data_IF_703220992422
#
_entry.id   IF_703220992422
#
_cell.length_a   1.000
_cell.length_b   1.000
_cell.length_c   1.000
_cell.angle_alpha   90.00
_cell.angle_beta   90.00
_cell.angle_gamma   90.00
#
_symmetry.space_group_name_H-M   'P 1'
#
loop_
_entity.id
_entity.type
_entity.pdbx_description
1 polymer ?
#
# COMPACT_ATOMS: atom_id res chain seq x y z
N UNK A 1 28.61 -7.36 -43.98
CA UNK A 1 28.73 -7.12 -42.72
C UNK A 1 28.10 -5.56 -42.01
N UNK A 2 27.20 -5.81 -41.10
CA UNK A 2 27.45 -4.88 -40.18
C UNK A 2 26.88 -3.51 -40.21
N UNK A 3 25.87 -2.88 -39.32
CA UNK A 3 25.21 -3.34 -38.45
C UNK A 3 23.83 -2.17 -38.65
N UNK A 4 22.66 -2.99 -37.85
CA UNK A 4 21.64 -1.75 -37.53
C UNK A 4 21.60 -0.69 -36.26
N UNK A 5 21.69 0.37 -36.71
CA UNK A 5 21.71 1.34 -35.89
C UNK A 5 20.06 1.78 -35.20
N UNK A 6 19.51 0.54 -34.04
CA UNK A 6 18.15 1.15 -33.57
C UNK A 6 18.89 2.15 -32.65
N UNK A 7 17.42 3.55 -32.19
CA UNK A 7 17.67 4.21 -31.03
C UNK A 7 17.79 3.35 -29.82
N UNK A 8 18.60 4.49 -28.87
CA UNK A 8 18.91 3.90 -27.81
C UNK A 8 17.81 3.83 -26.94
N UNK A 9 16.69 2.79 -26.40
CA UNK A 9 15.70 2.83 -25.18
C UNK A 9 16.36 3.31 -23.92
N UNK A 10 16.05 4.83 -24.40
CA UNK A 10 16.03 5.40 -22.75
C UNK A 10 15.32 4.78 -21.72
N UNK A 11 16.22 4.29 -21.16
CA UNK A 11 15.74 3.72 -19.85
C UNK A 11 14.49 4.43 -19.02
N UNK A 12 13.31 4.91 -18.65
CA UNK A 12 12.66 5.43 -18.01
C UNK A 12 12.73 4.91 -16.15
N UNK A 13 13.80 4.72 -15.81
CA UNK A 13 14.33 4.27 -14.62
C UNK A 13 13.83 5.82 -13.45
N UNK A 14 12.75 5.79 -13.44
CA UNK A 14 12.02 7.11 -12.99
C UNK A 14 12.84 7.68 -11.76
N UNK A 15 13.51 8.72 -11.40
CA UNK A 15 14.07 9.39 -10.30
C UNK A 15 12.54 9.81 -9.36
N UNK A 16 11.57 9.94 -9.49
CA UNK A 16 10.41 10.00 -9.17
C UNK A 16 10.42 8.81 -7.80
N UNK A 17 10.97 7.54 -8.16
CA UNK A 17 10.81 6.12 -6.58
C UNK A 17 11.40 6.87 -5.67
N UNK A 18 12.54 7.94 -5.53
CA UNK A 18 12.71 8.50 -4.19
C UNK A 18 12.73 9.64 -3.69
N UNK A 19 12.04 10.45 -4.57
CA UNK A 19 10.99 11.61 -3.71
C UNK A 19 9.31 11.12 -3.88
N UNK A 20 9.09 10.23 -3.70
CA UNK A 20 7.81 10.06 -3.25
C UNK A 20 7.69 9.24 -1.99
N UNK A 21 9.30 8.82 -1.42
CA UNK A 21 9.46 8.15 -0.27
C UNK A 21 9.90 9.31 0.89
N UNK A 22 9.81 10.75 0.67
CA UNK A 22 10.22 11.43 1.71
C UNK A 22 9.85 10.71 2.74
N UNK A 23 11.34 10.45 3.77
CA UNK A 23 11.27 9.86 5.26
C UNK A 23 10.13 11.24 6.07
N UNK A 24 10.75 12.57 5.59
CA UNK A 24 9.99 13.47 5.90
C UNK A 24 8.78 14.44 6.29
N UNK A 25 7.99 13.60 5.82
CA UNK A 25 6.17 13.82 5.41
C UNK A 25 6.12 13.69 7.19
N UNK A 26 5.52 14.84 7.94
CA UNK A 26 5.22 14.00 9.19
C UNK A 26 4.18 13.73 9.12
N UNK A 27 3.02 14.22 8.20
CA UNK A 27 1.61 12.66 7.98
C UNK A 27 1.14 11.87 7.31
N UNK A 28 0.28 11.26 8.01
CA UNK A 28 0.20 9.74 6.84
C UNK A 28 -1.04 10.51 6.29
N UNK A 29 -1.45 10.43 5.17
CA UNK A 29 -2.65 10.71 5.16
C UNK A 29 -3.09 9.50 3.93
N UNK A 30 -4.20 9.44 3.26
CA UNK A 30 -4.73 8.47 2.63
C UNK A 30 -3.74 8.50 1.32
N UNK A 31 -3.84 9.87 0.84
CA UNK A 31 -3.38 10.08 -0.75
C UNK A 31 -1.87 9.39 -0.68
N UNK A 32 -1.11 10.00 0.74
CA UNK A 32 0.74 9.13 0.67
C UNK A 32 0.59 7.64 1.49
N UNK A 33 -0.89 6.82 1.01
CA UNK A 33 -0.83 5.58 1.39
C UNK A 33 -1.32 4.71 0.10
N UNK A 34 -1.78 5.68 -0.48
CA UNK A 34 -2.19 5.34 -1.82
C UNK A 34 -0.98 5.15 -2.40
N UNK A 35 -0.32 6.39 -2.78
CA UNK A 35 0.75 6.58 -3.44
C UNK A 35 1.85 5.63 -2.70
N UNK A 36 2.56 5.23 -1.61
CA UNK A 36 3.73 4.21 -1.45
C UNK A 36 2.99 3.10 -1.91
N UNK A 37 1.98 2.64 -1.57
CA UNK A 37 1.15 1.09 -2.14
C UNK A 37 1.75 1.39 -3.45
N UNK A 38 1.16 2.51 -4.21
CA UNK A 38 0.89 2.21 -5.85
C UNK A 38 2.72 2.00 -6.46
N UNK A 39 3.71 2.65 -5.45
CA UNK A 39 4.90 2.70 -5.85
C UNK A 39 5.77 1.17 -5.52
N UNK A 40 5.06 0.63 -3.97
CA UNK A 40 5.36 -0.73 -4.04
C UNK A 40 5.34 -1.82 -4.43
N UNK A 41 4.33 -1.47 -5.61
CA UNK A 41 3.68 -2.66 -6.05
C UNK A 41 4.13 -2.21 -7.73
N UNK A 42 5.09 -0.91 -7.96
CA UNK A 42 4.92 -0.24 -9.70
C UNK A 42 3.43 -0.05 -10.17
N UNK A 43 2.62 0.20 -9.69
CA UNK A 43 1.34 0.24 -10.12
C UNK A 43 1.65 2.03 -11.19
N UNK A 44 0.82 1.59 -12.24
CA UNK A 44 0.67 2.98 -13.10
C UNK A 44 -0.39 3.26 -12.78
N UNK A 45 -1.35 4.09 -13.05
CA UNK A 45 -2.70 5.36 -12.59
C UNK A 45 -3.75 4.35 -12.98
N UNK A 46 -3.17 3.34 -14.49
CA UNK A 46 -4.20 2.43 -14.56
C UNK A 46 -4.57 1.20 -13.77
N UNK A 47 -3.52 0.76 -13.44
CA UNK A 47 -3.32 -0.30 -12.07
C UNK A 47 -4.50 -0.13 -11.01
N UNK A 48 -3.99 1.50 -10.94
CA UNK A 48 -4.65 2.04 -9.25
C UNK A 48 -6.23 2.16 -9.30
N UNK A 49 -6.67 2.53 -10.64
CA UNK A 49 -8.11 2.67 -11.34
C UNK A 49 -8.72 1.43 -11.23
N UNK A 50 -7.77 0.05 -11.73
CA UNK A 50 -8.39 -1.00 -12.08
C UNK A 50 -8.23 -2.13 -10.72
N UNK A 51 -7.83 -2.19 -9.97
CA UNK A 51 -7.45 -2.29 -8.69
C UNK A 51 -8.33 -1.80 -7.77
N UNK A 52 -8.74 -0.37 -7.73
CA UNK A 52 -9.88 0.00 -6.65
C UNK A 52 -11.02 -0.57 -7.31
N UNK A 53 -11.51 -0.61 -8.36
CA UNK A 53 -12.41 -1.04 -9.40
C UNK A 53 -12.83 -2.81 -8.87
N UNK A 54 -11.75 -3.60 -8.57
CA UNK A 54 -12.01 -4.67 -8.29
C UNK A 54 -12.50 -4.28 -6.66
N UNK A 55 -12.41 -3.40 -5.75
CA UNK A 55 -13.02 -3.01 -4.44
C UNK A 55 -14.29 -2.41 -4.54
N UNK A 56 -14.71 -2.51 -5.66
CA UNK A 56 -16.27 -1.80 -6.13
C UNK A 56 -16.28 -0.49 -6.09
N UNK A 57 -14.89 0.43 -5.98
CA UNK A 57 -14.95 1.72 -6.50
C UNK A 57 -14.26 2.11 -7.90
N UNK A 58 -15.18 2.80 -8.80
CA UNK A 58 -14.89 3.07 -10.20
C UNK A 58 -13.79 4.53 -10.31
N UNK A 59 -12.78 4.43 -10.77
CA UNK A 59 -11.80 5.73 -10.77
C UNK A 59 -11.52 5.45 -12.47
N UNK A 60 -11.50 6.91 -13.24
CA UNK A 60 -10.20 6.93 -14.05
C UNK A 60 -9.20 6.94 -13.65
N UNK A 61 -8.12 6.22 -14.87
CA UNK A 61 -6.99 6.69 -14.38
C UNK A 61 -6.41 8.30 -14.25
N UNK A 62 -6.99 9.26 -14.72
CA UNK A 62 -6.79 10.41 -14.40
C UNK A 62 -7.31 10.68 -13.27
N UNK A 63 -8.38 10.45 -12.08
CA UNK A 63 -8.41 10.57 -11.07
C UNK A 63 -7.83 10.02 -10.28
N UNK A 64 -7.16 8.56 -10.46
CA UNK A 64 -6.30 8.03 -9.60
C UNK A 64 -5.47 8.60 -9.99
N UNK A 65 -4.66 9.51 -10.75
CA UNK A 65 -3.70 10.27 -10.87
C UNK A 65 -3.72 12.00 -10.17
N UNK A 66 -4.68 11.78 -10.15
CA UNK A 66 -5.41 13.35 -9.42
C UNK A 66 -4.44 13.17 -7.98
N UNK A 67 -5.70 11.79 -7.21
CA UNK A 67 -4.98 11.58 -6.01
C UNK A 67 -3.71 10.82 -5.51
N UNK A 68 -3.01 10.77 -6.55
CA UNK A 68 -1.44 10.26 -6.30
C UNK A 68 -0.59 11.48 -6.32
N UNK A 69 -1.08 12.84 -6.80
CA UNK A 69 -0.49 13.92 -6.49
C UNK A 69 -0.31 14.40 -4.85
N UNK A 70 0.62 14.69 -4.70
CA UNK A 70 0.94 15.63 -3.10
C UNK A 70 0.04 16.34 -3.06
N UNK A 71 -0.04 17.46 -1.92
CA UNK A 71 -1.98 17.54 -1.44
C UNK A 71 -1.12 19.47 -1.95
N UNK A 72 -0.02 19.82 -2.28
CA UNK A 72 0.42 20.79 -2.54
C UNK A 72 0.31 21.31 -4.08
N UNK A 73 0.63 20.15 -5.00
CA UNK A 73 1.05 20.12 -6.62
C UNK A 73 -0.72 20.79 -6.97
N UNK A 74 -1.17 21.50 -7.74
CA UNK A 74 -1.94 21.97 -8.44
C UNK A 74 -2.97 20.52 -9.51
N UNK A 75 -3.76 21.02 -8.95
CA UNK A 75 -5.05 19.74 -8.92
C UNK A 75 -4.93 18.47 -8.44
N UNK A 76 -4.29 18.64 -7.33
CA UNK A 76 -4.66 17.25 -6.16
C UNK A 76 -5.87 17.30 -5.80
N UNK A 77 -6.41 15.61 -5.77
CA UNK A 77 -7.41 15.34 -4.89
C UNK A 77 -7.65 14.90 -3.78
N UNK A 78 -8.02 14.67 -3.02
CA UNK A 78 -8.09 14.08 -1.50
C UNK A 78 -8.34 12.85 -1.80
N UNK A 79 -8.14 12.02 -1.31
CA UNK A 79 -8.37 10.52 -1.59
C UNK A 79 -9.26 9.67 0.32
N UNK A 80 -10.38 9.99 -0.23
CA UNK A 80 -11.38 9.56 1.34
C UNK A 80 -11.14 8.41 1.52
N UNK A 81 -11.82 7.95 2.95
CA UNK A 81 -11.88 6.64 3.45
C UNK A 81 -12.25 5.80 2.19
N UNK A 82 -13.31 5.74 1.61
CA UNK A 82 -13.52 5.26 0.73
C UNK A 82 -13.39 4.55 -0.45
N UNK A 83 -12.35 5.63 -1.10
CA UNK A 83 -11.83 5.37 -2.15
C UNK A 83 -10.09 4.37 -1.58
N UNK A 84 -9.54 4.87 -0.79
CA UNK A 84 -8.38 4.07 0.08
C UNK A 84 -8.65 2.77 0.42
N UNK A 85 -10.42 2.64 0.86
CA UNK A 85 -10.50 1.16 1.67
C UNK A 85 -11.07 0.42 0.32
N UNK A 86 -11.96 0.57 -0.88
CA UNK A 86 -11.60 -0.16 -1.88
C UNK A 86 -10.55 -0.20 -2.60
N UNK A 87 -9.32 0.60 -2.99
CA UNK A 87 -8.11 0.03 -3.46
C UNK A 87 -7.69 -0.89 -2.16
N UNK A 88 -7.78 -1.11 -1.16
CA UNK A 88 -6.54 -2.05 -0.43
C UNK A 88 -7.89 -2.90 -0.35
N UNK A 89 -9.47 -3.03 -0.54
CA UNK A 89 -10.23 -4.23 -1.09
C UNK A 89 -9.87 -4.73 -1.87
N UNK A 90 -9.46 -4.17 -3.41
CA UNK A 90 -9.01 -4.46 -4.23
C UNK A 90 -7.43 -4.83 -4.33
N UNK A 91 -6.66 -4.57 -3.94
CA UNK A 91 -5.39 -5.18 -3.72
C UNK A 91 -5.66 -7.15 -3.09
N UNK A 92 -6.09 -7.13 -2.34
CA UNK A 92 -6.61 -8.29 -1.18
C UNK A 92 -7.34 -8.83 -2.45
N UNK A 93 -8.18 -8.62 -3.64
CA UNK A 93 -8.82 -9.29 -4.32
C UNK A 93 -7.85 -10.00 -5.60
N UNK A 94 -6.59 -8.84 -5.35
CA UNK A 94 -6.04 -8.81 -6.77
C UNK A 94 -4.77 -9.95 -6.64
N UNK A 95 -4.75 -9.79 -5.07
CA UNK A 95 -2.93 -10.63 -4.85
C UNK A 95 -3.89 -12.35 -4.43
N UNK A 96 -5.28 -12.43 -3.78
CA UNK A 96 -5.53 -13.50 -3.32
C UNK A 96 -6.84 -13.99 -3.94
N UNK A 97 -7.31 -13.82 -4.98
CA UNK A 97 -8.69 -13.95 -5.58
C UNK A 97 -9.84 -13.36 -4.48
N UNK A 98 -11.05 -13.41 -5.27
CA UNK A 98 -12.65 -12.99 -4.19
C UNK A 98 -12.40 -14.06 -3.45
N UNK A 99 -13.18 -13.67 -2.51
CA UNK A 99 -13.98 -14.27 -1.23
C UNK A 99 -14.70 -15.60 -1.59
N UNK A 100 -14.47 -16.46 -1.12
CA UNK A 100 -15.10 -17.68 -1.51
C UNK A 100 -16.63 -17.17 -1.34
N UNK A 101 -17.79 -17.80 -2.07
CA UNK A 101 -19.07 -17.76 -2.44
C UNK A 101 -19.84 -18.44 -0.72
N UNK A 102 -20.37 -17.71 -0.47
CA UNK A 102 -20.92 -17.70 1.33
C UNK A 102 -20.24 -17.53 2.21
N UNK A 103 -18.57 -17.40 2.14
CA UNK A 103 -18.36 -16.79 3.60
C UNK A 103 -18.64 -15.44 4.30
N UNK A 104 -18.29 -15.25 5.38
CA UNK A 104 -18.71 -14.19 6.05
C UNK A 104 -17.90 -13.01 5.18
N UNK A 105 -19.30 -11.81 5.25
CA UNK A 105 -18.59 -10.50 5.18
C UNK A 105 -18.34 -9.58 6.48
N UNK A 106 -17.17 -9.35 6.73
CA UNK A 106 -16.44 -8.77 7.49
C UNK A 106 -17.59 -7.35 7.69
N UNK A 107 -17.96 -7.08 8.53
CA UNK A 107 -18.48 -5.65 9.23
C UNK A 107 -18.00 -4.55 8.97
N UNK A 108 -18.30 -3.60 8.34
CA UNK A 108 -17.70 -2.49 7.84
C UNK A 108 -17.53 -1.98 9.16
N UNK A 109 -16.34 -1.46 9.33
CA UNK A 109 -15.95 -0.22 10.18
C UNK A 109 -14.87 0.71 9.69
N UNK A 110 -14.89 2.04 9.88
CA UNK A 110 -13.87 2.82 10.03
C UNK A 110 -12.73 2.61 9.54
N UNK A 111 -11.90 3.46 8.66
CA UNK A 111 -10.73 2.72 8.00
C UNK A 111 -9.70 3.66 8.22
N UNK A 112 -8.95 2.72 9.85
CA UNK A 112 -7.92 2.96 10.07
C UNK A 112 -6.73 2.58 10.47
N UNK A 113 -5.51 2.89 10.56
CA UNK A 113 -4.38 2.52 10.31
C UNK A 113 -4.03 1.15 10.54
N UNK A 114 -4.76 0.73 11.84
CA UNK A 114 -4.81 -0.38 12.11
C UNK A 114 -5.45 -1.28 10.71
N UNK A 115 -6.70 -1.42 10.26
CA UNK A 115 -7.07 -2.12 9.19
C UNK A 115 -6.45 -1.91 7.46
N UNK A 116 -5.95 -0.78 7.39
CA UNK A 116 -4.89 -0.92 6.86
C UNK A 116 -3.90 -1.96 7.18
N UNK A 117 -3.09 -1.84 7.93
CA UNK A 117 -2.00 -2.92 8.63
C UNK A 117 -2.43 -4.51 8.16
N UNK A 118 -3.83 -4.39 8.23
CA UNK A 118 -4.62 -5.85 8.44
C UNK A 118 -5.12 -5.90 7.06
N UNK A 119 -5.35 -5.54 6.13
CA UNK A 119 -5.57 -5.66 5.07
C UNK A 119 -4.52 -6.12 3.93
N UNK A 120 -2.76 -4.96 4.46
CA UNK A 120 -1.97 -5.22 3.40
C UNK A 120 -1.22 -6.74 4.32
N UNK A 121 -1.65 -6.97 5.95
CA UNK A 121 -1.27 -8.16 5.99
C UNK A 121 -1.95 -9.48 5.15
N UNK A 122 -2.91 -9.30 4.78
CA UNK A 122 -4.01 -10.66 4.48
C UNK A 122 -3.46 -10.81 2.72
N UNK A 123 -3.41 -9.20 2.05
CA UNK A 123 -2.96 -9.14 0.94
C UNK A 123 -1.87 -9.76 0.41
N UNK A 124 -0.97 -9.70 1.35
CA UNK A 124 0.51 -10.01 1.15
C UNK A 124 0.82 -11.57 1.58
N UNK A 125 0.03 -12.08 2.26
CA UNK A 125 -0.30 -13.16 3.01
C UNK A 125 0.97 -13.54 4.33
N UNK A 126 1.46 -12.08 5.23
CA UNK A 126 2.20 -11.91 6.06
C UNK A 126 1.91 -12.57 6.85
N UNK A 127 2.71 -13.79 7.29
CA UNK A 127 2.96 -13.94 8.97
C UNK A 127 3.62 -13.03 9.89
N UNK A 128 3.10 -13.38 11.15
CA UNK A 128 3.87 -12.12 12.23
C UNK A 128 5.42 -12.47 12.39
N UNK A 129 6.36 -12.90 11.56
CA UNK A 129 7.39 -13.08 11.76
C UNK A 129 7.69 -12.37 10.39
N UNK A 130 6.53 -11.86 9.53
CA UNK A 130 7.48 -11.24 8.68
C UNK A 130 6.84 -9.66 8.36
N UNK A 131 6.11 -9.28 9.90
CA UNK A 131 5.48 -8.24 9.99
C UNK A 131 6.45 -7.61 10.83
N UNK A 132 6.98 -8.44 11.67
CA UNK A 132 8.32 -7.91 13.06
C UNK A 132 9.42 -7.33 11.39
N UNK A 133 9.59 -8.59 11.05
CA UNK A 133 10.92 -7.80 10.46
C UNK A 133 10.81 -7.12 9.28
N UNK A 134 9.51 -6.72 8.72
CA UNK A 134 9.15 -5.22 7.78
C UNK A 134 9.78 -4.26 8.87
N UNK A 135 8.84 -4.23 9.88
CA UNK A 135 9.23 -3.12 11.30
C UNK A 135 10.64 -3.29 11.41
N UNK A 136 11.28 -3.96 11.83
CA UNK A 136 12.24 -3.89 11.84
C UNK A 136 13.44 -3.21 10.72
N UNK A 137 13.06 -3.87 9.72
CA UNK A 137 13.86 -2.94 8.55
C UNK A 137 13.12 -1.34 8.05
N UNK A 138 12.01 -1.24 8.68
CA UNK A 138 11.04 0.30 8.73
C UNK A 138 12.24 0.75 10.30
N UNK A 139 12.93 0.52 10.82
CA UNK A 139 13.88 1.20 12.32
C UNK A 139 13.05 1.42 13.23
N UNK A 140 12.06 0.09 13.25
CA UNK A 140 11.78 -0.12 14.73
C UNK A 140 11.10 -1.41 15.03
N UNK A 141 11.41 -1.70 16.50
CA UNK A 141 11.15 -3.07 17.51
C UNK A 141 10.04 -3.40 18.28
N UNK A 142 9.02 -4.11 17.61
CA UNK A 142 7.85 -4.79 18.15
C UNK A 142 8.14 -6.08 18.77
N UNK A 143 7.26 -6.17 20.02
CA UNK A 143 7.36 -7.74 20.65
C UNK A 143 5.78 -8.34 19.67
N UNK A 144 6.05 -9.84 19.99
CA UNK A 144 4.84 -10.36 19.60
C UNK A 144 4.13 -10.04 19.59
N UNK A 145 3.88 -9.30 21.42
CA UNK A 145 2.73 -9.04 22.23
C UNK A 145 1.69 -7.85 21.40
N UNK A 146 2.90 -6.39 21.46
CA UNK A 146 2.75 -5.50 20.47
C UNK A 146 1.92 -5.53 19.50
N UNK A 147 2.48 -6.58 18.42
CA UNK A 147 2.00 -6.44 17.04
C UNK A 147 0.87 -6.97 16.95
N UNK A 148 0.42 -8.06 18.17
CA UNK A 148 -0.97 -8.80 18.32
C UNK A 148 -2.08 -7.47 18.69
N UNK A 149 -2.01 -6.74 19.97
CA UNK A 149 -1.98 -5.72 20.34
C UNK A 149 -2.86 -4.78 19.36
N UNK A 150 -2.14 -4.64 17.82
CA UNK A 150 -2.72 -3.76 16.69
C UNK A 150 -3.66 -4.32 15.94
N UNK A 151 -3.94 -5.62 16.34
CA UNK A 151 -4.95 -6.60 15.48
C UNK A 151 -6.20 -6.93 16.50
N UNK A 152 -6.05 -6.43 17.71
CA UNK A 152 -7.37 -6.77 18.44
C UNK A 152 -8.24 -6.21 18.17
N UNK A 153 -10.01 -6.34 18.33
CA UNK A 153 -11.10 -5.53 18.65
C UNK A 153 -10.68 -4.65 19.24
N UNK A 154 -11.65 -2.81 18.71
CA UNK A 154 -11.26 -1.63 19.38
C UNK A 154 -12.03 -1.43 20.85
N UNK A 155 -12.59 -2.27 20.76
CA UNK A 155 -13.36 -2.24 22.62
C UNK A 155 -12.08 -3.57 23.12
N UNK A 156 -11.15 -4.36 23.03
CA UNK A 156 -11.05 -4.77 23.94
C UNK A 156 -9.82 -4.37 24.60
N UNK A 157 -9.43 -5.02 26.26
CA UNK A 157 -8.79 -4.10 27.05
C UNK A 157 -7.02 -4.02 26.44
N UNK A 158 -6.70 -4.80 25.26
CA UNK A 158 -5.18 -5.06 25.14
C UNK A 158 -5.23 -4.50 23.28
N UNK A 159 -6.30 -3.68 22.98
CA UNK A 159 -6.44 -3.16 21.63
C UNK A 159 -5.29 -2.09 21.87
N UNK A 160 -4.32 -1.74 20.68
CA UNK A 160 -3.44 -0.64 20.61
C UNK A 160 -3.67 -0.35 19.31
N UNK A 161 -3.97 1.40 19.00
CA UNK A 161 -3.97 2.29 17.97
C UNK A 161 -2.83 1.91 17.22
N UNK A 162 -2.81 1.72 15.80
CA UNK A 162 -1.90 2.16 15.01
C UNK A 162 -1.60 3.32 14.34
N UNK A 163 -0.62 3.85 15.28
CA UNK A 163 -0.32 5.41 14.90
C UNK A 163 0.45 5.23 13.60
N UNK A 164 0.62 6.43 12.57
CA UNK A 164 1.01 7.08 11.84
C UNK A 164 2.78 6.69 11.80
N UNK A 165 3.24 6.89 12.17
CA UNK A 165 4.88 6.25 12.48
C UNK A 165 5.10 4.69 12.81
N UNK A 166 4.21 4.33 13.11
CA UNK A 166 4.19 2.12 13.00
C UNK A 166 3.93 2.38 11.48
N UNK A 167 2.53 2.63 10.69
CA UNK A 167 2.13 2.33 9.67
C UNK A 167 3.49 2.70 8.47
N UNK A 168 4.07 3.33 8.67
CA UNK A 168 4.53 4.24 8.16
C UNK A 168 6.32 3.63 7.81
N UNK A 169 6.54 3.35 9.21
CA UNK A 169 7.87 2.22 8.96
C UNK A 169 7.68 0.73 8.44
N UNK A 170 6.36 0.18 8.82
CA UNK A 170 6.33 -0.89 8.02
C UNK A 170 6.64 -0.64 7.13
N UNK A 171 5.67 0.17 5.88
CA UNK A 171 5.59 0.52 4.50
C UNK A 171 6.67 0.98 4.40
N UNK A 172 7.89 1.42 4.76
CA UNK A 172 8.85 1.74 4.60
C UNK A 172 9.74 0.11 4.01
N UNK A 173 9.91 -0.14 5.17
CA UNK A 173 10.48 -1.85 5.81
C UNK A 173 9.70 -2.94 4.68
N UNK A 174 8.67 -2.73 4.48
CA UNK A 174 7.87 -4.15 3.65
C UNK A 174 8.32 -3.60 2.71
N UNK A 175 8.47 -2.67 1.99
CA UNK A 175 8.47 -2.17 0.03
C UNK A 175 9.46 -2.92 -0.92
N UNK A 176 11.07 -3.09 -0.05
CA UNK A 176 11.95 -3.30 -1.10
C UNK A 176 11.91 -4.78 -0.86
N UNK A 177 10.82 -5.59 0.54
CA UNK A 177 10.56 -6.91 0.14
C UNK A 177 9.42 -7.49 -0.91
N UNK A 178 8.50 -6.57 -0.87
CA UNK A 178 7.35 -6.35 -1.97
C UNK A 178 8.15 -6.49 -3.21
N UNK A 179 9.11 -5.59 -3.60
CA UNK A 179 8.92 -5.25 -5.30
C UNK A 179 10.61 -6.38 -5.36
N UNK A 180 10.86 -6.88 -4.42
CA UNK A 180 12.05 -8.17 -5.23
C UNK A 180 11.35 -9.57 -5.20
N UNK A 181 9.92 -9.51 -4.97
CA UNK A 181 9.14 -10.58 -5.65
C UNK A 181 7.91 -10.06 -6.88
N UNK A 182 7.98 -8.93 -7.19
CA UNK A 182 7.61 -8.41 -8.11
C UNK A 182 8.12 -8.64 -9.10
N UNK A 183 9.79 -7.63 -9.01
CA UNK A 183 10.90 -7.49 -9.87
C UNK A 183 11.84 -8.73 -9.40
N UNK A 184 10.92 -10.13 -9.75
CA UNK A 184 12.70 -11.10 -9.40
C UNK A 184 14.06 -11.07 -10.31
N UNK A 185 14.83 -11.52 -9.71
CA UNK A 185 16.11 -10.97 -10.02
C UNK A 185 16.41 -11.69 -11.42
N UNK A 186 16.90 -11.11 -13.10
CA UNK A 186 16.77 -11.12 -14.28
C UNK A 186 17.82 -12.16 -14.13
#
# INVERSE_FOLDING_TARGET
MHHSTGPPQAQHHQPAARALLRIEDTHLDNNAILRRLAYMFSYTFADVAEVTALGGQRLSPSSARARMKREEERGAVFCDDHILEAFLDGLVIRLRGPRPPGAPVPPRVPLTNNEVLKKLRIALKLKDTDMLKALQHGGISLSKAELSALFRAPNHRHHRACGDQVLRKFLVGITPVVQRRVHGPA
#
